data_IF_488239144430
#
_entry.id   IF_488239144430
#
_cell.length_a   1.000
_cell.length_b   1.000
_cell.length_c   1.000
_cell.angle_alpha   90.00
_cell.angle_beta   90.00
_cell.angle_gamma   90.00
#
_symmetry.space_group_name_H-M   'P 1'
#
loop_
_entity.id
_entity.type
_entity.pdbx_description
1 polymer ?
#
# COMPACT_ATOMS: atom_id res chain seq x y z
N UNK A 1 -20.38 25.45 -5.96
CA UNK A 1 -19.94 24.56 -6.01
C UNK A 1 -20.19 24.30 -7.84
N UNK A 2 -20.39 24.23 -9.07
CA UNK A 2 -20.54 23.57 -9.91
C UNK A 2 -20.88 22.39 -9.77
N UNK A 3 -22.00 21.75 -10.57
CA UNK A 3 -21.94 19.83 -10.49
C UNK A 3 -20.86 19.39 -11.26
N UNK A 4 -20.12 18.78 -10.73
CA UNK A 4 -18.84 17.74 -11.44
C UNK A 4 -20.00 16.89 -12.76
N UNK A 5 -19.70 17.08 -13.59
CA UNK A 5 -20.01 16.46 -14.66
C UNK A 5 -19.04 15.00 -15.67
N UNK A 6 -19.12 14.34 -16.14
CA UNK A 6 -18.65 12.83 -16.81
C UNK A 6 -17.30 13.51 -17.16
N UNK A 7 -17.29 14.40 -18.06
CA UNK A 7 -16.47 15.19 -18.69
C UNK A 7 -15.23 15.38 -18.15
N UNK A 8 -15.52 16.27 -17.33
CA UNK A 8 -14.46 17.01 -16.29
C UNK A 8 -13.76 15.64 -15.28
N UNK A 9 -14.21 14.23 -15.12
CA UNK A 9 -13.40 13.25 -15.13
C UNK A 9 -12.95 12.28 -15.76
N UNK A 10 -13.23 12.90 -16.74
CA UNK A 10 -12.30 12.16 -18.17
C UNK A 10 -11.11 12.96 -18.19
N UNK A 11 -11.26 14.10 -17.66
CA UNK A 11 -10.58 15.41 -18.35
C UNK A 11 -9.26 15.32 -17.00
N UNK A 12 -9.37 14.63 -15.82
CA UNK A 12 -8.89 14.02 -14.90
C UNK A 12 -7.61 12.81 -15.07
N UNK A 13 -8.11 11.96 -15.80
CA UNK A 13 -6.81 10.68 -16.66
C UNK A 13 -6.12 11.84 -17.94
N UNK A 14 -6.71 12.60 -18.61
CA UNK A 14 -6.08 13.52 -19.76
C UNK A 14 -5.01 14.89 -18.70
N UNK A 15 -5.33 14.93 -18.29
CA UNK A 15 -3.88 15.69 -16.72
C UNK A 15 -3.39 14.99 -16.19
N UNK A 16 -3.54 13.63 -16.41
CA UNK A 16 -2.31 12.74 -15.94
C UNK A 16 -1.13 12.47 -16.75
N UNK A 17 -1.75 12.76 -18.18
CA UNK A 17 -0.36 12.36 -19.17
C UNK A 17 0.74 13.16 -19.19
N UNK A 18 1.92 12.62 -19.46
CA UNK A 18 3.40 13.18 -19.38
C UNK A 18 3.74 12.48 -20.76
N UNK A 19 5.00 14.06 -21.46
CA UNK A 19 5.57 13.64 -22.14
C UNK A 19 6.88 12.56 -21.64
N UNK A 20 7.22 12.01 -22.95
CA UNK A 20 8.26 10.30 -22.60
C UNK A 20 9.24 11.03 -21.61
N UNK A 21 9.98 12.28 -22.26
CA UNK A 21 10.72 12.80 -21.39
C UNK A 21 10.96 12.99 -19.83
N UNK A 22 9.32 13.77 -19.48
CA UNK A 22 9.17 13.49 -17.92
C UNK A 22 8.68 12.59 -17.10
N UNK A 23 8.69 11.47 -17.77
CA UNK A 23 8.43 9.89 -17.05
C UNK A 23 8.91 10.14 -15.85
N UNK A 24 8.52 9.32 -14.84
CA UNK A 24 9.01 9.01 -13.65
C UNK A 24 8.58 7.53 -13.40
N UNK A 25 9.70 6.82 -12.17
CA UNK A 25 9.20 5.81 -11.55
C UNK A 25 8.75 5.80 -9.77
N UNK A 26 7.79 5.70 -9.51
CA UNK A 26 7.46 6.00 -8.37
C UNK A 26 7.50 4.58 -7.32
N UNK A 27 7.98 4.28 -6.19
CA UNK A 27 7.94 3.08 -5.36
C UNK A 27 7.42 3.32 -4.20
N UNK A 28 6.89 2.33 -3.77
CA UNK A 28 6.46 1.92 -2.54
C UNK A 28 6.92 0.88 -2.07
N UNK A 29 7.44 0.33 -0.52
CA UNK A 29 8.25 -0.27 -0.35
C UNK A 29 7.29 -1.15 1.53
N UNK A 30 6.50 -2.01 1.44
CA UNK A 30 6.27 -2.12 2.86
C UNK A 30 6.73 -3.17 3.66
N UNK A 31 7.04 -3.07 5.14
CA UNK A 31 7.84 -3.99 5.73
C UNK A 31 7.11 -4.09 7.16
N UNK A 32 7.34 -5.44 7.11
CA UNK A 32 6.58 -5.48 8.80
C UNK A 32 7.99 -5.36 9.92
N UNK A 33 7.06 -4.71 11.19
CA UNK A 33 8.17 -4.53 11.66
C UNK A 33 8.10 -5.52 13.41
N UNK A 34 9.01 -5.70 13.76
CA UNK A 34 8.69 -6.69 14.80
C UNK A 34 10.19 -6.74 15.92
N UNK A 35 9.67 -7.32 17.05
CA UNK A 35 10.97 -7.01 18.79
C UNK A 35 11.83 -7.86 17.82
N UNK A 36 13.26 -7.27 17.81
CA UNK A 36 14.38 -8.57 17.31
C UNK A 36 14.40 -9.97 18.54
N UNK A 37 13.84 -10.00 20.18
CA UNK A 37 14.24 -11.10 21.04
C UNK A 37 12.82 -11.95 21.14
N UNK A 38 12.04 -11.91 19.97
CA UNK A 38 10.29 -12.21 20.13
C UNK A 38 10.45 -12.61 18.86
N UNK A 39 9.82 -12.05 18.00
CA UNK A 39 9.79 -11.35 16.40
C UNK A 39 8.17 -11.51 16.45
N UNK A 40 7.58 -11.05 17.94
CA UNK A 40 6.25 -10.67 17.82
C UNK A 40 6.30 -8.99 17.02
N UNK A 41 4.99 -9.15 16.49
CA UNK A 41 4.69 -7.88 15.89
C UNK A 41 4.39 -6.54 16.63
N UNK A 42 4.77 -5.30 16.33
CA UNK A 42 5.10 -4.22 17.44
C UNK A 42 3.67 -3.50 17.35
N UNK A 43 3.21 -2.96 18.72
CA UNK A 43 1.76 -2.78 19.05
C UNK A 43 2.33 -1.24 18.50
N UNK A 44 1.40 -0.13 18.23
CA UNK A 44 1.19 1.15 18.01
C UNK A 44 1.71 1.91 19.42
N UNK A 45 1.02 1.97 20.53
CA UNK A 45 1.78 2.25 21.57
C UNK A 45 2.47 1.74 22.78
N UNK A 46 3.12 2.16 23.53
CA UNK A 46 3.90 1.30 24.48
C UNK A 46 5.35 1.99 24.37
N UNK A 47 6.24 1.41 25.11
CA UNK A 47 8.19 1.15 24.93
C UNK A 47 8.13 0.41 23.77
N UNK A 48 8.81 1.10 23.06
CA UNK A 48 9.60 0.68 21.85
C UNK A 48 8.12 0.30 20.33
N UNK A 49 7.06 0.92 20.76
CA UNK A 49 5.99 1.23 19.98
C UNK A 49 6.10 1.96 18.87
N UNK A 50 5.47 1.75 17.55
CA UNK A 50 5.52 1.94 16.29
C UNK A 50 5.66 3.62 16.55
N UNK A 51 4.49 4.30 17.78
CA UNK A 51 4.54 5.55 18.06
C UNK A 51 5.91 6.83 18.34
N UNK A 52 6.77 5.88 19.55
CA UNK A 52 7.89 5.96 19.54
C UNK A 52 8.72 5.89 18.71
N UNK A 53 8.89 5.15 17.48
CA UNK A 53 9.55 4.71 16.38
C UNK A 53 9.32 5.71 15.49
N UNK A 54 8.12 5.96 15.13
CA UNK A 54 7.91 7.42 14.14
C UNK A 54 8.39 8.79 14.56
N UNK A 55 8.28 8.96 15.95
CA UNK A 55 8.66 10.31 16.54
C UNK A 55 10.14 10.27 16.30
N UNK A 56 10.77 9.39 16.85
CA UNK A 56 12.67 9.10 16.63
C UNK A 56 12.76 9.38 15.58
N UNK A 57 12.57 8.93 14.26
CA UNK A 57 12.42 8.94 12.99
C UNK A 57 12.59 10.73 12.57
N UNK A 58 11.33 11.29 12.94
CA UNK A 58 10.99 12.36 12.88
C UNK A 58 11.96 13.31 13.27
N UNK A 59 12.09 13.32 14.60
CA UNK A 59 13.43 14.04 14.99
C UNK A 59 15.02 14.05 14.59
N UNK A 60 15.35 12.71 14.50
CA UNK A 60 16.16 12.50 13.94
C UNK A 60 16.63 12.76 12.70
N UNK A 61 15.42 13.40 11.92
CA UNK A 61 16.11 13.09 10.08
C UNK A 61 14.69 14.60 9.62
N UNK A 62 14.47 15.65 10.83
CA UNK A 62 13.69 16.67 10.65
C UNK A 62 12.14 16.08 9.78
N UNK A 63 11.92 15.22 9.82
CA UNK A 63 10.56 15.23 8.78
C UNK A 63 9.33 15.87 9.48
N UNK A 64 8.27 16.20 9.31
CA UNK A 64 7.19 16.64 9.10
C UNK A 64 6.25 15.35 9.84
N UNK A 65 5.36 15.40 10.74
CA UNK A 65 4.74 14.78 11.52
C UNK A 65 3.44 14.70 11.00
N UNK A 66 2.64 13.65 10.57
CA UNK A 66 1.22 13.92 9.95
C UNK A 66 0.29 13.06 10.92
N UNK A 67 -0.72 13.57 11.42
CA UNK A 67 -1.33 13.60 12.74
C UNK A 67 -3.19 12.89 12.09
N UNK A 68 -3.43 11.98 13.29
CA UNK A 68 -4.65 12.03 13.24
C UNK A 68 -5.07 11.66 14.42
N UNK A 69 -6.44 12.19 15.15
CA UNK A 69 -6.31 12.15 16.74
C UNK A 69 -5.33 12.27 17.52
N UNK A 70 -4.33 12.47 16.92
CA UNK A 70 -3.08 13.01 18.00
C UNK A 70 -2.04 11.94 17.90
N UNK A 71 -2.12 11.43 17.37
CA UNK A 71 -1.34 9.97 16.93
C UNK A 71 -0.62 10.04 15.66
N UNK A 72 0.55 10.03 15.76
CA UNK A 72 1.44 10.04 14.50
C UNK A 72 0.86 9.04 13.43
N UNK A 73 0.71 9.22 12.65
CA UNK A 73 0.26 8.03 11.56
C UNK A 73 1.30 8.17 9.96
N UNK A 74 1.96 9.02 9.69
CA UNK A 74 2.57 8.98 9.13
C UNK A 74 4.04 10.14 8.87
N UNK A 75 5.00 10.41 8.27
CA UNK A 75 5.84 10.71 8.30
C UNK A 75 6.08 11.99 6.75
N UNK A 76 6.59 12.78 6.60
CA UNK A 76 6.78 13.18 5.14
C UNK A 76 8.00 14.08 5.45
N UNK A 77 8.60 14.25 4.38
CA UNK A 77 10.26 14.11 4.09
C UNK A 77 9.72 16.23 3.26
N UNK A 78 11.17 16.70 3.13
CA UNK A 78 10.49 17.73 2.35
C UNK A 78 10.61 17.41 0.42
N UNK A 79 10.76 16.28 0.12
CA UNK A 79 10.91 16.39 -1.31
C UNK A 79 9.72 15.53 -1.25
N UNK A 80 8.90 15.49 -0.36
CA UNK A 80 7.22 14.72 -0.52
C UNK A 80 7.36 13.28 -0.44
N UNK A 81 8.61 12.84 -0.26
CA UNK A 81 8.38 11.30 0.26
C UNK A 81 7.97 10.82 1.52
N UNK A 82 7.48 10.08 1.71
CA UNK A 82 6.10 9.94 3.19
C UNK A 82 7.03 8.51 3.91
N UNK A 83 6.76 7.99 4.91
CA UNK A 83 6.93 6.85 5.96
C UNK A 83 5.63 6.71 6.43
N UNK A 84 4.81 6.08 5.77
CA UNK A 84 3.07 5.33 5.94
C UNK A 84 3.03 4.38 7.08
N UNK A 85 1.62 4.18 7.79
CA UNK A 85 1.34 2.79 8.18
C UNK A 85 0.61 1.95 7.48
N UNK A 86 0.33 0.66 7.79
CA UNK A 86 -0.73 -0.30 7.16
C UNK A 86 -1.46 -0.32 8.32
N UNK A 87 -2.76 -1.37 8.03
CA UNK A 87 -3.47 -1.30 9.29
C UNK A 87 -2.60 -2.08 10.12
N UNK A 88 -2.11 -2.90 9.99
CA UNK A 88 -1.30 -4.18 10.54
C UNK A 88 0.10 -3.89 11.30
N UNK A 89 0.15 -2.15 10.97
CA UNK A 89 1.58 -1.47 11.79
C UNK A 89 2.65 -2.04 10.53
N UNK A 90 2.70 -2.15 9.52
CA UNK A 90 3.40 -2.66 7.91
C UNK A 90 3.74 -0.92 7.54
N UNK A 91 5.35 -0.87 7.75
CA UNK A 91 5.92 0.81 7.87
C UNK A 91 5.84 0.72 6.34
N UNK A 92 5.57 1.76 5.18
CA UNK A 92 5.61 1.79 3.89
C UNK A 92 6.39 3.05 3.75
N UNK A 93 7.37 3.15 2.74
CA UNK A 93 8.14 3.79 2.18
C UNK A 93 7.29 4.59 0.67
N UNK A 94 6.45 5.54 0.83
CA UNK A 94 6.08 5.91 -0.96
C UNK A 94 6.97 7.08 -1.03
N UNK A 95 8.08 6.53 -1.99
CA UNK A 95 9.29 7.05 -2.59
C UNK A 95 8.65 8.34 -3.31
N UNK A 96 9.67 8.96 -3.88
CA UNK A 96 9.48 10.23 -4.68
C UNK A 96 9.29 9.55 -6.30
N UNK A 97 8.62 10.41 -6.91
CA UNK A 97 8.96 10.14 -8.62
C UNK A 97 10.45 10.43 -8.74
N UNK A 98 11.18 9.24 -9.49
CA UNK A 98 12.65 8.97 -9.47
C UNK A 98 13.14 8.75 -11.36
N UNK A 99 14.10 8.94 -11.71
CA UNK A 99 13.96 9.02 -13.24
C UNK A 99 14.30 7.44 -13.83
N UNK A 100 15.52 7.08 -13.22
CA UNK A 100 15.27 5.62 -13.05
C UNK A 100 16.11 4.79 -11.73
N UNK A 101 16.17 3.47 -12.01
CA UNK A 101 16.34 2.32 -11.43
C UNK A 101 17.71 2.43 -10.09
N UNK A 102 19.13 3.43 -10.52
CA UNK A 102 19.64 3.89 -9.69
C UNK A 102 19.15 4.75 -8.57
N UNK A 103 18.66 5.41 -9.28
CA UNK A 103 18.03 6.66 -8.04
C UNK A 103 17.05 5.46 -7.08
N UNK A 104 16.27 5.31 -7.59
CA UNK A 104 15.26 3.83 -6.71
C UNK A 104 16.10 3.29 -5.66
N UNK A 105 17.22 2.70 -6.56
CA UNK A 105 17.92 1.87 -5.34
C UNK A 105 18.57 2.74 -4.32
N UNK A 106 19.22 3.60 -4.48
CA UNK A 106 19.80 5.08 -3.99
C UNK A 106 18.65 5.00 -2.71
N UNK A 107 17.51 5.56 -3.09
CA UNK A 107 16.42 5.91 -2.13
C UNK A 107 16.02 4.59 -1.21
N UNK A 108 15.67 4.01 -1.63
CA UNK A 108 15.63 2.55 -0.82
C UNK A 108 16.95 1.94 0.00
N UNK A 109 18.26 2.39 -0.19
CA UNK A 109 19.53 2.10 0.45
C UNK A 109 19.30 2.92 1.74
N UNK A 110 19.03 4.12 1.72
CA UNK A 110 18.70 5.35 2.33
C UNK A 110 18.04 5.23 3.48
N UNK A 111 16.42 4.89 3.11
CA UNK A 111 16.13 4.73 3.94
C UNK A 111 15.88 3.48 4.62
N UNK A 112 16.24 2.29 4.27
CA UNK A 112 16.80 0.96 5.16
C UNK A 112 18.13 1.34 6.52
N UNK A 113 18.97 2.31 5.53
CA UNK A 113 19.93 3.10 6.73
C UNK A 113 19.36 3.78 7.93
N UNK A 114 18.28 4.51 7.43
CA UNK A 114 17.73 5.64 8.31
C UNK A 114 16.42 4.93 9.48
N UNK A 115 16.25 3.59 8.82
CA UNK A 115 14.98 2.87 9.93
C UNK A 115 16.24 2.18 10.32
N UNK A 116 17.42 1.67 10.04
CA UNK A 116 18.48 0.58 11.08
C UNK A 116 18.71 1.03 12.27
N UNK A 117 18.98 2.32 11.82
CA UNK A 117 20.07 2.96 12.57
C UNK A 117 18.74 3.83 14.07
N UNK A 118 17.42 3.93 13.77
CA UNK A 118 16.49 4.24 15.00
C UNK A 118 15.94 3.28 15.41
N UNK A 119 15.89 2.02 14.79
CA UNK A 119 15.03 0.60 15.28
C UNK A 119 16.04 -0.09 15.86
N UNK A 120 17.53 0.06 16.09
CA UNK A 120 17.97 -0.77 16.71
C UNK A 120 18.55 -0.27 18.40
N UNK A 121 17.70 0.75 18.45
CA UNK A 121 17.95 2.08 19.36
C UNK A 121 16.68 1.65 20.30
N UNK A 122 15.48 0.72 19.83
CA UNK A 122 14.55 0.34 20.12
C UNK A 122 14.07 -1.00 20.06
N UNK A 123 15.42 -1.83 20.10
CA UNK A 123 15.57 -3.36 19.78
C UNK A 123 14.25 -4.00 18.48
N UNK A 124 14.20 -3.12 17.68
CA UNK A 124 13.33 -3.43 16.75
C UNK A 124 13.89 -3.84 15.14
N UNK A 125 13.42 -4.66 14.64
CA UNK A 125 13.55 -4.52 13.09
C UNK A 125 12.77 -4.90 12.23
N UNK A 126 12.96 -4.56 10.80
CA UNK A 126 12.08 -5.10 9.73
C UNK A 126 12.16 -5.70 8.94
N UNK A 127 11.59 -6.32 8.01
CA UNK A 127 11.67 -7.34 6.94
C UNK A 127 10.37 -7.43 5.71
N UNK A 128 10.49 -7.50 4.65
CA UNK A 128 9.98 -7.68 3.59
C UNK A 128 9.55 -8.88 3.29
N UNK A 129 8.06 -9.37 3.68
CA UNK A 129 7.68 -10.38 3.02
C UNK A 129 6.53 -10.28 2.95
N UNK A 130 6.32 -11.23 1.52
CA UNK A 130 4.40 -11.21 1.02
C UNK A 130 3.58 -11.42 2.35
N UNK A 131 3.53 -12.04 2.91
CA UNK A 131 2.75 -12.63 4.08
C UNK A 131 3.23 -13.03 5.72
N UNK A 132 3.00 -12.60 6.76
CA UNK A 132 3.10 -12.90 7.89
C UNK A 132 3.49 -14.40 8.05
N UNK A 133 4.80 -14.78 8.39
CA UNK A 133 5.03 -16.24 8.38
C UNK A 133 4.55 -16.90 9.37
N UNK A 134 4.56 -16.07 10.62
CA UNK A 134 4.59 -16.81 12.06
C UNK A 134 3.14 -16.49 12.84
N UNK A 135 2.95 -14.90 12.26
CA UNK A 135 1.65 -14.75 13.88
C UNK A 135 0.80 -14.54 13.15
N UNK A 136 -0.14 -15.52 13.79
CA UNK A 136 -1.70 -15.76 13.23
C UNK A 136 -2.62 -13.84 13.34
N UNK A 137 -3.79 -13.85 12.75
CA UNK A 137 -4.71 -13.14 12.60
C UNK A 137 -4.73 -12.69 13.92
N UNK A 138 -5.19 -13.06 14.94
CA UNK A 138 -5.55 -12.91 16.51
C UNK A 138 -4.51 -11.82 17.33
N UNK A 139 -2.92 -12.29 16.53
CA UNK A 139 -1.81 -11.72 16.99
C UNK A 139 -1.30 -10.25 16.70
N UNK A 140 -2.50 -9.77 15.39
CA UNK A 140 -2.05 -8.50 15.21
C UNK A 140 -2.00 -7.72 15.77
N UNK A 141 -1.38 -6.16 15.56
CA UNK A 141 -2.21 -4.85 16.21
C UNK A 141 -2.73 -4.56 15.06
N UNK A 142 -3.64 -3.33 15.66
CA UNK A 142 -4.30 -2.47 15.07
C UNK A 142 -3.71 -0.99 15.08
N UNK A 143 -3.47 -0.60 13.64
CA UNK A 143 -2.88 1.19 13.56
C UNK A 143 -4.30 1.91 14.14
N UNK A 144 -3.69 3.45 14.72
CA UNK A 144 -4.99 4.61 15.07
C UNK A 144 -5.80 5.13 13.49
N UNK A 145 -6.09 4.37 12.67
CA UNK A 145 -6.15 5.61 11.65
C UNK A 145 -7.94 4.95 11.27
N UNK A 146 -8.96 6.25 11.47
CA UNK A 146 -10.14 6.04 11.46
C UNK A 146 -10.52 5.24 10.14
N UNK A 147 -10.05 5.06 9.09
CA UNK A 147 -10.63 4.53 8.23
C UNK A 147 -10.42 2.61 8.24
N UNK A 148 -9.45 2.57 9.26
CA UNK A 148 -9.09 0.95 9.44
C UNK A 148 -10.16 0.45 10.46
N UNK A 149 -10.68 1.36 11.10
CA UNK A 149 -11.90 0.49 11.86
C UNK A 149 -13.43 0.34 11.21
N UNK A 150 -14.02 1.15 10.13
CA UNK A 150 -14.83 1.25 9.20
C UNK A 150 -14.61 0.19 8.14
N UNK A 151 -12.82 0.05 7.48
CA UNK A 151 -12.91 -1.29 6.85
C UNK A 151 -12.79 -3.16 7.72
N UNK A 152 -12.52 -2.52 8.73
CA UNK A 152 -12.23 -3.86 9.94
C UNK A 152 -13.79 -4.28 9.66
N UNK A 153 -14.49 -3.64 9.97
CA UNK A 153 -15.98 -4.17 10.34
C UNK A 153 -16.97 -4.55 8.33
N UNK A 154 -16.23 -4.23 7.86
CA UNK A 154 -16.83 -4.42 6.65
C UNK A 154 -16.21 -5.46 5.48
N UNK A 155 -14.84 -5.73 5.60
CA UNK A 155 -14.13 -6.72 5.33
C UNK A 155 -14.70 -8.21 5.39
N UNK A 156 -15.33 -8.84 6.62
CA UNK A 156 -15.86 -10.04 7.14
C UNK A 156 -17.25 -10.13 6.45
N UNK A 157 -17.67 -9.13 5.79
CA UNK A 157 -19.27 -9.27 5.21
C UNK A 157 -19.23 -9.79 3.51
N UNK A 158 -17.98 -9.37 2.96
CA UNK A 158 -17.87 -9.46 1.26
C UNK A 158 -16.73 -10.61 1.18
N UNK A 159 -15.57 -10.70 2.34
CA UNK A 159 -14.80 -12.48 1.90
C UNK A 159 -14.44 -12.50 3.09
N UNK A 160 -13.17 -13.57 2.99
CA UNK A 160 -12.75 -14.25 4.51
C UNK A 160 -11.86 -13.80 4.75
N UNK A 161 -10.55 -13.59 3.85
CA UNK A 161 -9.24 -13.37 3.94
C UNK A 161 -8.85 -11.62 3.86
N UNK A 162 -9.78 -10.83 3.74
CA UNK A 162 -9.72 -9.19 3.91
C UNK A 162 -9.46 -8.54 4.98
N UNK A 163 -9.11 -9.58 6.27
CA UNK A 163 -8.73 -8.75 7.29
C UNK A 163 -7.29 -9.11 7.49
N UNK A 164 -6.78 -10.64 7.12
CA UNK A 164 -5.46 -10.99 6.45
C UNK A 164 -4.79 -10.04 5.50
N UNK A 165 -5.59 -9.66 4.77
CA UNK A 165 -4.91 -8.74 3.51
C UNK A 165 -4.90 -7.54 4.33
N UNK A 166 -5.40 -6.97 5.11
CA UNK A 166 -4.67 -5.69 5.50
C UNK A 166 -4.07 -5.39 6.85
N UNK A 167 -3.67 -6.96 7.18
CA UNK A 167 -3.01 -7.05 8.59
C UNK A 167 -1.76 -7.71 8.62
N UNK A 168 -2.07 -8.65 7.44
CA UNK A 168 -0.87 -9.63 7.43
C UNK A 168 -0.02 -9.83 5.98
N UNK A 169 -0.29 -8.86 5.03
CA UNK A 169 0.42 -8.78 4.01
C UNK A 169 1.59 -7.61 3.64
N UNK A 170 2.85 -7.41 2.84
CA UNK A 170 3.28 -6.00 2.17
C UNK A 170 3.40 -6.53 1.08
N UNK A 171 3.72 -5.23 0.58
CA UNK A 171 3.89 -5.28 -1.20
C UNK A 171 5.24 -4.63 -1.52
N UNK A 172 5.99 -4.19 -2.28
CA UNK A 172 6.49 -3.10 -3.12
C UNK A 172 5.67 -3.26 -4.49
N UNK A 173 5.29 -1.88 -4.35
CA UNK A 173 4.37 -1.25 -5.92
C UNK A 173 5.06 -0.52 -6.75
N UNK A 174 4.91 -0.33 -7.59
CA UNK A 174 5.71 -0.01 -9.03
C UNK A 174 4.68 1.61 -9.59
N UNK A 175 4.64 2.74 -9.58
CA UNK A 175 3.80 3.43 -10.32
C UNK A 175 4.41 3.68 -11.48
N UNK A 176 3.80 4.22 -12.68
CA UNK A 176 4.37 4.62 -14.36
C UNK A 176 3.70 5.10 -14.79
N UNK A 177 4.08 6.38 -15.44
CA UNK A 177 3.60 7.63 -16.22
C UNK A 177 2.76 6.56 -17.45
N UNK A 178 1.91 7.66 -17.55
CA UNK A 178 1.60 7.35 -19.49
C UNK A 178 1.45 8.43 -20.07
N UNK A 179 1.39 8.80 -21.53
CA UNK A 179 1.37 10.00 -22.36
C UNK A 179 0.49 10.30 -22.97
N UNK A 180 -0.56 8.69 -23.15
CA UNK A 180 -1.57 8.93 -23.74
C UNK A 180 -2.76 7.80 -23.37
N UNK A 181 -3.78 8.34 -24.03
CA UNK A 181 -5.13 7.03 -23.37
C UNK A 181 -4.87 5.53 -24.30
N UNK A 182 -4.33 5.62 -24.97
CA UNK A 182 -3.82 4.86 -25.91
C UNK A 182 -2.57 4.28 -25.09
N UNK A 183 -1.57 4.88 -24.53
CA UNK A 183 -0.27 4.44 -23.73
C UNK A 183 -0.86 3.62 -22.63
N UNK A 184 -1.55 4.19 -21.62
CA UNK A 184 -2.79 3.60 -20.60
C UNK A 184 -3.05 2.26 -21.09
N UNK A 185 -3.88 2.63 -21.85
CA UNK A 185 -4.54 1.20 -22.62
C UNK A 185 -3.51 -0.43 -22.16
N UNK A 186 -2.42 0.49 -23.08
CA UNK A 186 -1.50 -0.59 -23.42
C UNK A 186 -0.55 -1.20 -22.34
N UNK A 187 -0.33 -0.14 -21.16
CA UNK A 187 0.52 -0.56 -20.09
C UNK A 187 -0.49 -1.33 -19.05
N UNK A 188 -1.69 -0.87 -18.95
CA UNK A 188 -2.69 -1.52 -18.15
C UNK A 188 -2.99 -3.63 -18.37
N UNK A 189 -3.11 -3.21 -19.84
CA UNK A 189 -3.39 -4.32 -20.53
C UNK A 189 -2.15 -5.73 -20.32
N UNK A 190 -1.16 -5.12 -20.52
CA UNK A 190 0.24 -5.61 -20.14
C UNK A 190 0.45 -6.25 -18.59
N UNK A 191 0.39 -4.93 -18.37
CA UNK A 191 0.18 -5.30 -16.22
C UNK A 191 -0.54 -6.79 -15.77
N UNK A 192 -1.66 -6.15 -16.26
CA UNK A 192 -2.19 -7.59 -16.62
C UNK A 192 -2.08 -8.64 -16.91
N UNK A 193 -1.83 -8.63 -17.68
CA UNK A 193 -1.53 -10.28 -18.67
C UNK A 193 -0.02 -10.99 -17.97
N UNK A 194 0.47 -10.12 -17.18
CA UNK A 194 2.03 -10.52 -17.14
C UNK A 194 1.73 -10.73 -15.34
N UNK A 195 0.71 -10.30 -14.64
CA UNK A 195 0.15 -10.50 -13.37
C UNK A 195 1.12 -12.27 -12.90
N UNK A 196 0.56 -13.50 -13.37
CA UNK A 196 0.73 -14.38 -13.14
C UNK A 196 2.38 -14.68 -13.08
N UNK A 197 2.83 -14.48 -14.44
CA UNK A 197 4.39 -14.09 -14.33
C UNK A 197 5.42 -13.48 -12.82
N UNK A 198 4.62 -12.13 -13.14
CA UNK A 198 5.03 -11.37 -12.10
C UNK A 198 4.99 -11.88 -10.55
N UNK A 199 3.56 -12.72 -9.80
CA UNK A 199 3.68 -13.33 -9.19
C UNK A 199 4.45 -14.52 -8.86
N UNK A 200 5.06 -15.35 -9.80
CA UNK A 200 5.70 -16.80 -9.77
C UNK A 200 7.29 -15.99 -9.48
N UNK A 201 7.48 -15.05 -10.46
CA UNK A 201 8.86 -14.52 -10.30
C UNK A 201 9.07 -14.11 -8.84
N UNK A 202 8.20 -13.07 -8.04
CA UNK A 202 8.75 -12.17 -6.80
C UNK A 202 8.01 -13.39 -6.14
N UNK A 203 7.39 -14.40 -5.57
CA UNK A 203 6.76 -15.41 -4.65
C UNK A 203 7.99 -15.20 -3.57
N UNK A 204 7.45 -14.57 -2.13
CA UNK A 204 8.01 -14.72 -1.26
C UNK A 204 7.48 -14.95 0.13
N UNK A 205 6.37 -16.17 -0.13
CA UNK A 205 5.43 -15.85 0.87
C UNK A 205 4.79 -17.34 1.71
N UNK A 206 5.59 -18.04 1.33
CA UNK A 206 5.16 -19.36 1.73
C UNK A 206 4.86 -20.54 2.80
N UNK A 207 5.02 -19.24 4.15
CA UNK A 207 4.60 -19.64 5.30
C UNK A 207 2.77 -19.12 5.77
N UNK A 208 2.23 -20.13 6.47
CA UNK A 208 1.62 -18.86 7.16
C UNK A 208 1.44 -19.78 9.00
N UNK A 209 1.65 -18.94 10.00
CA UNK A 209 1.64 -19.56 11.45
C UNK A 209 2.47 -20.55 11.43
N UNK A 210 3.81 -20.62 11.34
CA UNK A 210 4.65 -21.06 11.68
C UNK A 210 4.74 -22.83 10.18
N UNK A 211 4.26 -23.10 9.64
CA UNK A 211 3.70 -23.88 8.80
C UNK A 211 4.10 -23.24 7.23
N UNK A 212 3.80 -24.64 6.24
CA UNK A 212 4.34 -24.80 4.93
C UNK A 212 2.99 -24.40 4.55
N UNK A 213 2.63 -23.36 3.84
CA UNK A 213 0.82 -22.80 3.44
C UNK A 213 0.56 -24.32 2.01
N UNK A 214 1.85 -24.58 1.39
CA UNK A 214 1.44 -25.26 0.02
C UNK A 214 1.58 -24.25 -1.02
N UNK A 215 1.59 -23.01 -0.68
CA UNK A 215 1.78 -22.09 -2.26
C UNK A 215 2.85 -21.14 -1.98
N UNK A 216 4.18 -20.68 -2.68
CA UNK A 216 5.00 -19.98 -3.34
C UNK A 216 4.86 -18.34 -2.35
N UNK A 217 3.46 -18.22 -2.74
CA UNK A 217 2.92 -16.31 -2.71
C UNK A 217 1.81 -16.78 -1.96
N UNK A 218 1.74 -16.97 -0.79
CA UNK A 218 -0.11 -17.03 0.34
C UNK A 218 -0.43 -15.63 0.10
N UNK A 219 0.87 -14.38 -0.28
CA UNK A 219 -0.13 -13.37 -0.91
C UNK A 219 -0.84 -13.06 -1.96
N UNK A 220 -0.49 -13.85 -3.07
CA UNK A 220 -1.25 -14.01 -4.12
C UNK A 220 -3.16 -14.64 -3.59
N UNK A 221 -2.60 -15.47 -3.09
CA UNK A 221 -4.13 -16.53 -2.37
C UNK A 221 -5.01 -15.43 -1.25
N UNK A 222 -4.85 -14.80 -0.73
CA UNK A 222 -5.60 -14.08 -0.09
C UNK A 222 -6.15 -12.84 -1.21
N UNK A 223 -5.62 -12.40 -2.18
CA UNK A 223 -6.16 -11.20 -3.12
C UNK A 223 -7.25 -12.13 -3.15
N UNK A 224 -7.51 -13.40 -3.61
CA UNK A 224 -8.97 -14.04 -4.48
C UNK A 224 -9.85 -13.98 -3.57
N UNK A 225 -10.26 -14.01 -2.00
CA UNK A 225 -11.03 -14.44 -1.08
C UNK A 225 -10.91 -12.97 -0.06
N UNK A 226 -10.74 -11.55 -0.87
CA UNK A 226 -10.90 -10.42 0.02
C UNK A 226 -11.80 -9.54 -0.34
N UNK A 227 -12.47 -9.32 -1.19
CA UNK A 227 -14.05 -8.68 -1.73
C UNK A 227 -13.96 -8.47 -3.45
N UNK A 228 -14.73 -9.22 -3.23
CA UNK A 228 -15.23 -9.81 -4.89
C UNK A 228 -15.73 -8.16 -6.09
N UNK A 229 -15.72 -6.97 -5.03
CA UNK A 229 -16.37 -6.21 -5.69
C UNK A 229 -15.26 -4.98 -6.02
N UNK A 230 -13.67 -5.05 -5.42
CA UNK A 230 -13.22 -4.58 -5.35
C UNK A 230 -11.52 -5.25 -5.58
N UNK A 231 -11.80 -6.64 -6.10
CA UNK A 231 -10.45 -6.68 -5.96
C UNK A 231 -10.43 -8.08 -7.57
N UNK A 232 -9.77 -8.14 -7.87
CA UNK A 232 -9.54 -9.50 -8.95
C UNK A 232 -9.00 -8.70 -10.19
N UNK A 233 -9.64 -9.13 -11.49
CA UNK A 233 -8.69 -8.91 -13.06
C UNK A 233 -10.09 -8.73 -13.58
N UNK A 234 -9.98 -6.64 -13.45
CA UNK A 234 -11.31 -6.50 -14.35
C UNK A 234 -11.21 -6.61 -15.91
N UNK A 235 -11.81 -7.65 -15.85
CA UNK A 235 -12.39 -8.03 -17.72
C UNK A 235 -12.26 -7.53 -18.60
N UNK A 236 -12.43 -5.63 -18.69
CA UNK A 236 -13.15 -4.71 -19.18
C UNK A 236 -11.87 -4.44 -19.47
N UNK A 237 -10.54 -4.52 -19.22
CA UNK A 237 -9.32 -3.88 -20.03
C UNK A 237 -8.79 -4.31 -20.77
N UNK A 238 -9.70 -5.27 -21.30
CA UNK A 238 -9.35 -6.49 -22.72
C UNK A 238 -9.86 -6.13 -23.82
N UNK A 239 -10.98 -5.40 -23.70
CA UNK A 239 -12.43 -4.79 -24.33
C UNK A 239 -11.18 -4.00 -25.45
N UNK A 240 -11.69 -4.47 -26.81
CA UNK A 240 -11.01 -3.81 -27.70
C UNK A 240 -11.83 -1.91 -27.89
N UNK A 241 -12.44 -1.57 -26.77
CA UNK A 241 -13.02 -0.30 -26.85
C UNK A 241 -12.51 0.25 -25.42
N UNK A 242 -11.96 -0.54 -24.69
CA UNK A 242 -11.39 -0.18 -23.45
C UNK A 242 -10.54 1.28 -24.09
N UNK A 243 -10.76 2.29 -22.69
CA UNK A 243 -10.38 3.54 -22.50
C UNK A 243 -10.56 4.00 -21.29
N UNK A 244 -10.43 5.62 -21.45
CA UNK A 244 -11.02 6.59 -19.84
C UNK A 244 -12.32 6.27 -19.71
N UNK A 245 -13.08 6.50 -20.55
CA UNK A 245 -14.37 6.45 -20.38
C UNK A 245 -15.16 5.15 -19.70
N UNK A 246 -14.53 4.41 -20.44
CA UNK A 246 -15.19 2.95 -20.13
C UNK A 246 -14.00 2.41 -18.83
N UNK A 247 -12.86 2.89 -18.08
CA UNK A 247 -12.72 2.69 -16.69
C UNK A 247 -13.75 3.13 -16.04
N UNK A 248 -13.54 4.60 -16.53
CA UNK A 248 -14.39 5.42 -15.62
C UNK A 248 -15.58 4.96 -14.97
N UNK A 249 -16.26 4.71 -16.21
CA UNK A 249 -18.20 3.71 -15.99
C UNK A 249 -17.48 2.59 -15.07
N UNK A 250 -16.55 1.79 -14.84
CA UNK A 250 -15.93 0.69 -14.28
C UNK A 250 -15.93 1.43 -12.89
N UNK A 251 -15.20 2.26 -12.30
CA UNK A 251 -14.92 2.44 -11.19
C UNK A 251 -15.60 3.52 -10.36
N UNK A 252 -16.74 3.67 -11.29
CA UNK A 252 -17.89 4.63 -10.39
C UNK A 252 -19.08 3.47 -10.18
N UNK A 253 -19.16 2.11 -10.60
CA UNK A 253 -20.11 1.66 -9.92
C UNK A 253 -19.43 0.64 -8.88
N UNK A 254 -17.94 0.91 -9.01
CA UNK A 254 -17.59 0.79 -7.55
C UNK A 254 -17.82 0.80 -6.18
N UNK A 255 -18.39 0.03 -5.03
CA UNK A 255 -19.00 0.47 -3.93
C UNK A 255 -18.25 1.50 -3.31
N UNK A 256 -18.44 2.59 -2.75
CA UNK A 256 -17.52 3.05 -1.27
C UNK A 256 -17.58 2.20 0.01
N UNK A 257 -16.18 2.37 0.66
CA UNK A 257 -16.38 2.35 1.81
C UNK A 257 -17.02 3.44 2.97
N UNK A 258 -16.66 4.43 2.24
CA UNK A 258 -16.49 5.66 3.16
C UNK A 258 -16.46 6.87 2.51
N UNK A 259 -16.89 8.06 3.16
CA UNK A 259 -16.32 9.69 2.39
C UNK A 259 -15.58 10.06 3.04
N UNK A 260 -14.66 11.07 3.12
CA UNK A 260 -13.81 11.89 4.07
C UNK A 260 -14.61 13.35 3.90
N UNK A 261 -15.41 13.77 4.54
CA UNK A 261 -15.37 15.00 4.43
C UNK A 261 -15.47 15.71 6.07
N UNK A 262 -14.72 16.97 6.03
CA UNK A 262 -14.76 17.84 7.07
C UNK A 262 -13.66 17.14 8.08
N UNK A 263 -12.83 16.82 8.07
CA UNK A 263 -11.94 16.38 8.96
C UNK A 263 -12.56 14.57 8.91
N UNK A 264 -13.64 13.83 9.08
CA UNK A 264 -14.28 12.72 9.57
C UNK A 264 -14.54 11.90 8.31
N UNK A 265 -14.17 10.81 9.03
CA UNK A 265 -14.89 9.11 7.87
C UNK A 265 -16.38 9.34 8.17
N UNK A 266 -16.92 8.98 7.42
CA UNK A 266 -18.65 8.53 7.38
C UNK A 266 -18.44 7.49 6.61
N UNK A 267 -18.84 6.33 7.00
CA UNK A 267 -19.42 4.94 6.71
C UNK A 267 -20.64 5.49 6.03
N UNK A 268 -20.94 4.67 4.63
CA UNK A 268 -22.25 4.58 3.91
C UNK A 268 -22.30 3.22 3.00
#
# INVERSE_FOLDING_TARGET
MSKLEKNDLIDWFVSGEKPREDWKIGTEHEKFVFHEDSFKRVGYFGKSGISELLNKLAEKNNWEKILENNNTIALRDHTGASISLEPGGQLELSGKPLENLHQTCKETGLHLKMMKDVMSELGLSMIGLGYDPKWSRSDQNWMPKGRYEIMKNYMPKVGNLGLDMMLRTCTIQVNLDYFSEQDMVHKFQISLALQSVATALFANSPFIEGQASGYLSSRAMVWTDTDSDRTGVPGIVFDPNFGYESWLNYILQVPMYFIYREGKYIDI
#
